data_IF_511700620704
#
_entry.id   IF_511700620704
#
_cell.length_a   1.000
_cell.length_b   1.000
_cell.length_c   1.000
_cell.angle_alpha   90.00
_cell.angle_beta   90.00
_cell.angle_gamma   90.00
#
_symmetry.space_group_name_H-M   'P 1'
#
loop_
_entity.id
_entity.type
_entity.pdbx_description
1 polymer ?
#
# COMPACT_ATOMS: atom_id res chain seq x y z
N UNK A 1 -1.58 6.36 10.53
CA UNK A 1 -0.63 7.08 9.95
C UNK A 1 0.48 6.23 9.16
N UNK A 2 0.79 6.12 8.32
CA UNK A 2 2.68 6.23 7.52
C UNK A 2 3.58 6.27 8.18
N UNK A 3 4.04 5.27 8.78
CA UNK A 3 5.32 4.99 9.76
C UNK A 3 6.12 5.57 9.57
N UNK A 4 6.64 4.65 7.84
CA UNK A 4 7.94 3.90 7.49
C UNK A 4 7.74 3.54 5.90
N UNK A 5 8.46 3.24 5.16
CA UNK A 5 8.57 3.14 3.90
C UNK A 5 9.62 1.79 3.69
N UNK A 6 9.15 1.04 3.24
CA UNK A 6 10.16 -0.46 2.16
C UNK A 6 11.26 0.20 1.56
N UNK A 7 11.01 1.04 0.83
CA UNK A 7 12.07 1.56 -0.62
C UNK A 7 11.79 3.16 -0.52
N UNK A 8 12.62 3.89 -1.16
CA UNK A 8 12.52 4.86 -1.48
C UNK A 8 12.02 5.06 -2.90
N UNK A 9 11.34 4.47 -3.39
CA UNK A 9 10.79 5.04 -4.86
C UNK A 9 9.20 4.61 -4.36
N UNK A 10 9.10 4.37 -3.22
CA UNK A 10 7.25 4.00 -2.85
C UNK A 10 7.34 5.47 -2.13
N UNK A 11 8.40 5.91 -1.37
CA UNK A 11 8.20 7.30 -0.44
C UNK A 11 8.22 8.20 -2.02
N UNK A 12 9.22 8.10 -2.44
CA UNK A 12 9.32 9.68 -3.49
C UNK A 12 7.92 9.77 -4.29
N UNK A 13 6.96 8.57 -4.46
CA UNK A 13 5.81 8.32 -4.95
C UNK A 13 4.89 9.33 -4.89
N UNK A 14 4.82 9.16 -3.42
CA UNK A 14 3.53 9.46 -2.01
C UNK A 14 4.47 11.05 -2.17
N UNK A 15 5.33 11.48 -2.19
CA UNK A 15 5.90 12.96 -1.64
C UNK A 15 5.70 13.60 -3.16
N UNK A 16 5.13 13.14 -4.26
CA UNK A 16 5.14 13.42 -5.02
C UNK A 16 6.56 14.03 -6.39
N UNK A 17 7.44 13.06 -6.12
CA UNK A 17 8.67 13.52 -6.30
C UNK A 17 9.08 12.63 -7.76
N UNK A 18 8.26 12.44 -8.36
CA UNK A 18 8.06 11.63 -10.04
C UNK A 18 7.59 10.25 -9.74
N UNK A 19 7.14 9.31 -10.55
CA UNK A 19 6.75 8.00 -10.39
C UNK A 19 7.51 7.13 -11.14
N UNK A 20 8.75 7.33 -11.25
CA UNK A 20 9.48 6.10 -11.59
C UNK A 20 9.44 4.88 -11.92
N UNK A 21 9.30 4.31 -12.50
CA UNK A 21 9.25 2.68 -12.64
C UNK A 21 7.92 1.94 -11.87
N UNK A 22 6.89 2.83 -11.60
CA UNK A 22 5.44 2.60 -11.66
C UNK A 22 4.91 2.08 -12.87
N UNK A 23 4.90 1.17 -13.98
CA UNK A 23 4.47 1.21 -15.07
C UNK A 23 3.15 0.60 -15.14
N UNK A 24 1.68 1.30 -15.56
CA UNK A 24 0.69 0.64 -15.72
C UNK A 24 0.01 1.05 -14.37
N UNK A 25 0.45 1.83 -13.16
CA UNK A 25 0.07 1.77 -11.81
C UNK A 25 -0.93 2.94 -12.36
N UNK A 26 -2.42 2.95 -11.70
CA UNK A 26 -3.32 4.09 -11.49
C UNK A 26 -2.94 4.90 -10.58
N UNK A 27 -2.15 6.13 -10.64
CA UNK A 27 -1.18 6.79 -9.99
C UNK A 27 -2.48 7.62 -9.11
N UNK A 28 -3.39 8.31 -9.56
CA UNK A 28 -4.48 8.71 -8.90
C UNK A 28 -5.61 8.04 -7.68
N UNK A 29 -5.81 6.36 -8.42
CA UNK A 29 -5.86 5.27 -7.21
C UNK A 29 -5.20 5.37 -6.13
N UNK A 30 -3.48 5.01 -6.45
CA UNK A 30 -2.98 4.92 -5.59
C UNK A 30 -2.06 6.34 -4.64
N UNK A 31 -2.72 7.30 -4.90
CA UNK A 31 -2.52 7.95 -3.91
C UNK A 31 -3.66 8.07 -2.99
N UNK A 32 -5.02 7.94 -3.19
CA UNK A 32 -6.09 7.87 -2.95
C UNK A 32 -5.79 6.51 -1.61
N UNK A 33 -5.58 5.54 -2.30
CA UNK A 33 -5.08 4.24 -0.99
C UNK A 33 -4.65 4.32 -0.10
N UNK A 34 -3.19 5.51 -0.06
CA UNK A 34 -2.15 5.46 0.75
C UNK A 34 -2.64 6.44 1.32
N UNK A 35 -3.20 7.73 1.09
CA UNK A 35 -4.22 8.54 1.78
C UNK A 35 -5.02 8.48 2.75
N UNK A 36 -5.92 7.06 2.57
CA UNK A 36 -6.84 6.74 3.25
C UNK A 36 -5.79 5.88 4.24
N UNK A 37 -4.75 4.75 3.57
CA UNK A 37 -4.08 4.52 5.10
C UNK A 37 -3.46 5.29 5.85
N UNK A 38 -3.31 6.33 5.41
CA UNK A 38 -2.58 7.27 6.44
C UNK A 38 -3.31 8.17 7.29
N UNK A 39 -4.54 7.91 7.56
CA UNK A 39 -5.27 8.36 8.10
C UNK A 39 -6.55 7.60 8.59
N UNK A 40 -6.45 6.28 8.69
CA UNK A 40 -7.33 5.53 9.46
C UNK A 40 -6.67 4.71 10.08
N UNK A 41 -7.41 4.78 11.31
CA UNK A 41 -6.93 4.22 12.67
C UNK A 41 -7.03 2.75 12.60
N UNK A 42 -7.83 1.98 12.27
CA UNK A 42 -7.77 0.72 12.10
C UNK A 42 -8.25 -0.37 10.95
N UNK A 43 -8.24 -1.31 11.01
CA UNK A 43 -7.95 -2.38 9.63
C UNK A 43 -9.75 -2.19 9.36
N UNK A 44 -10.34 -1.77 10.30
CA UNK A 44 -11.85 -2.08 10.08
C UNK A 44 -12.55 -0.73 8.91
N UNK A 45 -11.85 0.66 9.15
CA UNK A 45 -11.86 1.49 8.78
C UNK A 45 -11.12 1.21 7.68
N UNK A 46 -10.40 0.25 7.09
CA UNK A 46 -9.99 0.39 5.50
C UNK A 46 -10.94 -0.90 5.03
N UNK A 47 -12.04 -1.26 5.50
CA UNK A 47 -12.88 -2.36 5.20
C UNK A 47 -13.82 -1.77 4.21
N UNK A 48 -14.26 -0.43 3.93
CA UNK A 48 -14.47 0.26 2.63
C UNK A 48 -13.74 0.07 1.26
N UNK A 49 -12.90 -0.76 1.59
CA UNK A 49 -11.69 -0.20 0.05
C UNK A 49 -11.55 -1.85 -0.10
N UNK A 50 -12.84 -2.81 0.03
CA UNK A 50 -13.02 -4.01 0.06
C UNK A 50 -12.53 -4.37 -1.64
N UNK A 51 -13.34 -3.65 -2.27
CA UNK A 51 -13.23 -3.28 -3.73
C UNK A 51 -11.99 -3.46 -4.24
N UNK A 52 -10.96 -3.04 -3.72
CA UNK A 52 -9.69 -2.95 -4.18
C UNK A 52 -8.67 -4.14 -3.36
N UNK A 53 -9.51 -5.11 -2.93
CA UNK A 53 -8.81 -6.46 -2.20
C UNK A 53 -8.37 -6.70 -0.95
N UNK A 54 -8.32 -5.60 -0.33
CA UNK A 54 -7.53 -5.75 0.91
C UNK A 54 -7.67 -7.07 1.10
N UNK A 55 -6.87 -7.50 1.83
CA UNK A 55 -6.39 -9.32 2.18
C UNK A 55 -5.27 -9.32 2.96
N UNK A 56 -5.41 -10.33 4.00
CA UNK A 56 -3.60 -10.48 4.52
C UNK A 56 -2.98 -11.56 3.71
N UNK A 57 -1.96 -11.01 3.37
CA UNK A 57 -0.51 -12.01 3.00
C UNK A 57 -0.31 -13.03 3.70
N UNK A 58 0.46 -14.30 3.42
CA UNK A 58 0.69 -15.40 3.90
C UNK A 58 2.00 -15.85 3.42
N UNK A 59 2.64 -16.93 3.99
CA UNK A 59 4.26 -17.22 3.54
C UNK A 59 5.09 -15.66 4.32
N UNK A 60 6.21 -15.81 3.91
CA UNK A 60 7.15 -15.11 4.13
C UNK A 60 6.58 -13.28 4.34
N UNK A 61 5.50 -13.04 4.06
CA UNK A 61 4.92 -11.93 3.96
C UNK A 61 3.80 -12.22 5.03
N UNK A 62 3.66 -12.77 6.05
CA UNK A 62 2.38 -12.92 6.71
C UNK A 62 1.66 -11.97 7.80
N UNK A 63 2.76 -11.34 7.90
CA UNK A 63 2.52 -10.11 8.82
C UNK A 63 2.21 -8.75 8.00
N UNK A 64 1.64 -9.09 6.90
CA UNK A 64 1.37 -7.96 6.04
C UNK A 64 0.02 -8.00 5.44
N UNK A 65 -0.18 -6.98 4.93
CA UNK A 65 -1.80 -6.90 4.49
C UNK A 65 -1.61 -6.22 3.32
N UNK A 66 -2.05 -6.60 2.16
CA UNK A 66 -1.88 -6.09 0.74
C UNK A 66 -3.48 -5.21 0.13
N UNK A 67 -3.28 -4.34 -0.57
CA UNK A 67 -4.14 -3.69 -1.59
C UNK A 67 -3.97 -3.73 -2.94
N UNK A 68 -4.80 -4.15 -4.06
CA UNK A 68 -4.76 -4.40 -5.58
C UNK A 68 -4.98 -3.27 -5.83
N UNK A 69 -4.02 -2.77 -7.13
CA UNK A 69 -4.33 -1.32 -7.71
C UNK A 69 -3.74 -1.87 -9.00
N UNK A 70 -4.68 -2.49 -10.28
CA UNK A 70 -4.26 -2.92 -11.23
C UNK A 70 -2.92 -3.89 -11.05
N UNK A 71 -2.07 -4.04 -11.96
CA UNK A 71 -1.53 -4.86 -11.46
C UNK A 71 -0.47 -5.03 -10.09
N UNK A 72 -0.65 -3.88 -9.79
CA UNK A 72 0.54 -3.70 -8.84
C UNK A 72 -0.35 -3.78 -7.15
N UNK A 73 0.39 -4.28 -5.90
CA UNK A 73 -0.10 -4.47 -4.84
C UNK A 73 0.54 -3.06 -3.84
N UNK A 74 -0.41 -2.18 -2.75
CA UNK A 74 0.07 -2.01 -1.81
C UNK A 74 0.57 -2.71 -0.25
N UNK A 75 1.51 -2.68 -0.09
CA UNK A 75 1.67 -3.82 1.03
C UNK A 75 2.07 -2.78 1.98
N UNK A 76 1.71 -3.22 3.31
CA UNK A 76 1.95 -3.12 4.63
C UNK A 76 1.75 -4.21 5.75
N UNK A 77 2.77 -3.53 6.71
CA UNK A 77 2.16 -4.04 8.14
C UNK A 77 1.55 -3.09 9.00
N UNK A 78 0.01 -3.56 9.53
CA UNK A 78 -0.37 -2.49 10.52
C UNK A 78 -0.46 -2.94 11.68
N UNK A 79 -0.02 -1.90 12.72
CA UNK A 79 0.25 -2.11 13.78
C UNK A 79 -0.13 -0.82 15.20
N UNK A 80 -0.88 -0.84 15.63
CA UNK A 80 -1.15 -0.18 16.88
C UNK A 80 -1.44 1.42 15.64
N UNK A 81 -2.52 1.05 15.14
CA UNK A 81 -2.95 1.90 14.34
C UNK A 81 -2.04 2.86 13.10
N UNK A 82 -1.17 2.04 12.71
CA UNK A 82 -0.28 2.61 12.25
C UNK A 82 0.11 1.88 10.58
N UNK A 83 0.76 2.48 9.87
CA UNK A 83 0.94 1.32 8.75
C UNK A 83 2.37 1.58 8.86
N UNK A 84 3.22 0.37 8.36
CA UNK A 84 4.62 0.45 8.42
C UNK A 84 5.10 -0.47 7.10
N UNK A 85 6.50 0.05 6.48
CA UNK A 85 6.68 -0.56 5.72
C UNK A 85 6.09 -1.00 4.54
N UNK A 86 5.46 0.23 3.73
CA UNK A 86 4.94 0.41 2.51
C UNK A 86 5.54 0.69 1.88
N UNK A 87 4.98 -0.37 1.02
CA UNK A 87 5.92 -0.18 -0.61
C UNK A 87 4.71 -0.99 -1.94
N UNK A 88 5.10 -0.61 -3.06
CA UNK A 88 4.13 -0.56 -4.03
C UNK A 88 5.14 -1.84 -4.50
N UNK A 89 4.22 -3.29 -4.91
CA UNK A 89 5.11 -4.27 -5.64
C UNK A 89 4.32 -4.30 -6.92
N UNK A 90 5.31 -5.00 -7.83
CA UNK A 90 4.11 -5.64 -8.96
C UNK A 90 3.45 -6.85 -8.54
N UNK A 91 2.47 -7.15 -8.89
CA UNK A 91 1.69 -8.10 -8.48
C UNK A 91 2.13 -9.43 -9.49
N UNK A 92 2.78 -9.14 -10.60
CA UNK A 92 2.79 -10.64 -11.12
C UNK A 92 4.14 -11.00 -11.07
N UNK A 93 5.02 -10.30 -9.91
CA UNK A 93 6.28 -10.65 -9.95
C UNK A 93 6.40 -11.54 -8.27
N UNK A 94 5.42 -10.92 -7.66
CA UNK A 94 5.67 -11.59 -6.37
C UNK A 94 4.44 -13.18 -6.24
#
# INVERSE_FOLDING_TARGET
>A
MIQSWRNSATRKFWEGEGGAGFRGLDEEAAIELLATLNVEKSLQDLSPLKSVGLHKLKGDRKNQWAMTNARWRICFVFKSGDAHEVEIVDYHKG
#
